data_IF_871774642852
#
_entry.id   IF_871774642852
#
_cell.length_a   1.000
_cell.length_b   1.000
_cell.length_c   1.000
_cell.angle_alpha   90.00
_cell.angle_beta   90.00
_cell.angle_gamma   90.00
#
_symmetry.space_group_name_H-M   'P 1'
#
loop_
_entity.id
_entity.type
_entity.pdbx_description
1 polymer ?
#
# COMPACT_ATOMS: atom_id res chain seq x y z
N UNK A 1 7.78 78.17 -21.16
CA UNK A 1 6.69 76.92 -21.54
C UNK A 1 7.78 75.45 -20.81
N UNK A 2 7.18 75.25 -19.87
CA UNK A 2 7.59 74.02 -19.25
C UNK A 2 6.66 72.57 -19.37
N UNK A 3 7.45 71.46 -20.63
CA UNK A 3 5.85 70.70 -20.32
C UNK A 3 6.30 69.54 -20.08
N UNK A 4 5.34 69.36 -18.91
CA UNK A 4 5.69 67.98 -17.95
C UNK A 4 5.21 66.74 -18.77
N UNK A 5 6.13 66.28 -19.00
CA UNK A 5 5.60 64.37 -19.07
C UNK A 5 4.86 63.76 -18.12
N UNK A 6 4.22 63.24 -18.47
CA UNK A 6 3.24 62.63 -17.50
C UNK A 6 3.87 60.84 -18.36
N UNK A 7 4.33 60.03 -17.25
CA UNK A 7 4.71 58.79 -17.32
C UNK A 7 3.31 57.85 -16.20
N UNK A 8 3.27 56.90 -17.22
CA UNK A 8 2.13 55.88 -17.34
C UNK A 8 2.61 54.94 -16.89
N UNK A 9 2.43 54.34 -15.23
CA UNK A 9 3.01 53.42 -15.03
C UNK A 9 1.94 52.39 -15.13
N UNK A 10 1.71 51.48 -16.50
CA UNK A 10 1.03 50.21 -16.38
C UNK A 10 1.26 49.02 -15.88
N UNK A 11 0.64 48.48 -14.23
CA UNK A 11 1.27 47.76 -13.31
C UNK A 11 0.11 46.28 -14.37
N UNK A 12 1.09 45.60 -14.50
CA UNK A 12 0.52 44.55 -15.32
C UNK A 12 0.10 43.16 -14.24
N UNK A 13 -0.54 42.92 -13.63
CA UNK A 13 -1.03 42.27 -12.77
C UNK A 13 -0.81 40.83 -13.13
N UNK A 14 0.46 40.01 -13.23
CA UNK A 14 0.55 38.35 -13.06
C UNK A 14 -0.80 37.74 -12.82
N UNK A 15 -1.95 37.40 -13.08
CA UNK A 15 -2.62 36.49 -12.51
C UNK A 15 -2.01 34.84 -12.67
N UNK A 16 -1.38 34.55 -11.50
CA UNK A 16 -0.41 32.97 -11.73
C UNK A 16 -1.72 32.29 -11.46
N UNK A 17 -2.40 31.55 -12.48
CA UNK A 17 -3.09 30.53 -12.75
C UNK A 17 -3.11 29.33 -11.61
N UNK A 18 -3.39 29.42 -10.53
CA UNK A 18 -3.29 28.07 -9.49
C UNK A 18 -4.00 27.30 -10.31
N UNK A 19 -2.77 25.85 -10.81
CA UNK A 19 -3.58 25.01 -11.48
C UNK A 19 -4.55 24.29 -10.65
N UNK A 20 -5.21 23.52 -11.14
CA UNK A 20 -6.16 22.94 -10.23
C UNK A 20 -5.28 21.62 -9.71
N UNK A 21 -5.60 21.19 -8.23
CA UNK A 21 -5.22 20.29 -7.70
C UNK A 21 -6.14 19.28 -8.46
N UNK A 22 -5.98 18.57 -9.76
CA UNK A 22 -6.97 17.30 -10.06
C UNK A 22 -6.37 16.47 -9.25
N UNK A 23 -7.71 16.36 -8.04
CA UNK A 23 -7.84 15.22 -6.93
C UNK A 23 -8.29 13.76 -7.64
N UNK A 24 -8.02 13.34 -9.18
CA UNK A 24 -8.85 12.39 -9.63
C UNK A 24 -8.62 10.98 -8.53
N UNK A 25 -9.21 9.94 -8.76
CA UNK A 25 -9.05 9.08 -8.12
C UNK A 25 -7.93 8.26 -8.03
N UNK A 26 -6.98 7.97 -7.63
CA UNK A 26 -5.79 8.07 -7.16
C UNK A 26 -5.20 6.42 -7.70
N UNK A 27 -6.27 5.91 -8.00
CA UNK A 27 -6.05 4.42 -8.94
C UNK A 27 -7.22 4.20 -10.20
N UNK A 28 -6.71 3.32 -11.22
CA UNK A 28 -7.62 3.02 -12.38
C UNK A 28 -9.47 2.00 -12.01
N UNK A 29 -8.34 1.04 -11.07
CA UNK A 29 -9.10 -0.31 -10.49
C UNK A 29 -10.01 0.66 -9.76
N UNK A 30 -11.71 0.11 -10.63
CA UNK A 30 -12.81 0.59 -9.84
C UNK A 30 -13.06 -0.64 -9.05
N UNK A 31 -14.02 -0.68 -8.10
CA UNK A 31 -14.08 -2.41 -7.06
C UNK A 31 -15.63 -1.80 -7.89
N UNK A 32 -16.02 -2.12 -8.85
CA UNK A 32 -17.02 -2.85 -9.34
C UNK A 32 -17.62 -4.47 -9.38
N UNK A 33 -18.61 -4.90 -9.61
CA UNK A 33 -19.15 -6.01 -9.21
C UNK A 33 -18.21 -6.86 -10.15
N UNK A 34 -18.46 -6.25 -11.38
CA UNK A 34 -17.61 -6.76 -12.53
C UNK A 34 -15.96 -6.86 -12.15
N UNK A 35 -15.52 -5.95 -11.84
CA UNK A 35 -13.85 -5.84 -11.77
C UNK A 35 -13.66 -7.25 -10.29
N UNK A 36 -14.48 -7.00 -9.32
CA UNK A 36 -14.58 -7.85 -8.14
C UNK A 36 -14.82 -9.64 -8.93
N UNK A 37 -15.64 -9.84 -9.46
CA UNK A 37 -15.51 -10.94 -9.97
C UNK A 37 -14.33 -11.50 -11.11
N UNK A 38 -14.16 -10.84 -12.17
CA UNK A 38 -12.80 -11.02 -12.91
C UNK A 38 -11.44 -11.31 -12.07
N UNK A 39 -11.39 -10.34 -11.13
CA UNK A 39 -10.20 -10.34 -10.13
C UNK A 39 -10.37 -11.95 -9.20
N UNK A 40 -11.45 -12.60 -8.81
CA UNK A 40 -11.68 -13.87 -8.46
C UNK A 40 -11.69 -14.66 -9.40
N UNK A 41 -11.68 -14.54 -10.64
CA UNK A 41 -11.76 -15.67 -11.68
C UNK A 41 -10.37 -16.12 -11.84
N UNK A 42 -9.64 -15.70 -11.19
CA UNK A 42 -8.12 -16.19 -11.57
C UNK A 42 -7.68 -17.69 -11.20
N UNK A 43 -7.45 -18.18 -11.55
CA UNK A 43 -6.65 -19.80 -12.30
C UNK A 43 -5.55 -19.79 -11.71
N UNK A 44 -5.05 -20.49 -10.35
CA UNK A 44 -3.68 -20.59 -9.81
C UNK A 44 -2.63 -21.59 -10.64
N UNK A 45 -3.34 -22.07 -11.13
CA UNK A 45 -2.39 -23.28 -12.24
C UNK A 45 -2.27 -22.61 -13.64
N UNK A 46 -2.86 -21.61 -14.26
CA UNK A 46 -2.62 -20.71 -15.21
C UNK A 46 -1.65 -19.90 -15.17
N UNK A 47 -1.68 -19.18 -13.92
CA UNK A 47 -1.22 -18.27 -13.30
C UNK A 47 0.78 -18.65 -12.86
N UNK A 48 0.58 -20.13 -12.49
CA UNK A 48 1.90 -20.92 -12.53
C UNK A 48 2.48 -20.70 -13.49
N UNK A 49 2.23 -21.13 -14.76
CA UNK A 49 2.22 -20.55 -15.88
C UNK A 49 2.90 -19.27 -16.66
N UNK A 50 2.68 -18.03 -16.00
CA UNK A 50 2.50 -17.02 -16.44
C UNK A 50 3.57 -16.59 -15.22
N UNK A 51 4.03 -16.81 -14.37
CA UNK A 51 4.61 -16.87 -12.50
C UNK A 51 6.52 -16.65 -12.99
N UNK A 52 6.63 -17.01 -14.09
CA UNK A 52 8.19 -17.66 -14.27
C UNK A 52 9.10 -16.22 -14.96
N UNK A 53 8.80 -15.30 -15.18
CA UNK A 53 9.89 -13.99 -15.67
C UNK A 53 9.38 -13.55 -14.05
N UNK A 54 8.02 -13.28 -13.41
CA UNK A 54 8.15 -13.04 -12.09
C UNK A 54 8.89 -13.28 -11.05
N UNK A 55 9.15 -14.42 -11.39
CA UNK A 55 10.24 -15.40 -10.48
C UNK A 55 11.32 -15.14 -10.22
N UNK A 56 11.86 -14.33 -11.03
CA UNK A 56 13.37 -13.77 -11.18
C UNK A 56 13.81 -12.66 -10.07
N UNK A 57 12.68 -11.97 -10.07
CA UNK A 57 12.69 -10.99 -8.50
C UNK A 57 11.86 -11.45 -7.70
N UNK A 58 10.77 -12.12 -7.55
CA UNK A 58 10.12 -12.44 -6.50
C UNK A 58 10.33 -13.45 -5.85
N UNK A 59 10.79 -14.66 -6.55
CA UNK A 59 10.83 -15.78 -6.57
C UNK A 59 9.87 -17.18 -6.79
N UNK A 60 10.28 -17.81 -6.92
CA UNK A 60 9.54 -19.06 -7.48
C UNK A 60 7.82 -19.13 -6.59
N UNK A 61 7.75 -19.23 -5.15
CA UNK A 61 6.52 -18.76 -4.18
C UNK A 61 6.07 -17.46 -3.87
N UNK A 62 7.04 -16.56 -4.20
CA UNK A 62 6.59 -14.98 -4.38
C UNK A 62 7.12 -14.36 -3.41
N UNK A 63 8.70 -14.62 -2.75
CA UNK A 63 9.01 -14.70 -1.21
C UNK A 63 10.73 -14.42 -1.35
N UNK A 64 11.12 -13.75 -1.39
CA UNK A 64 12.40 -13.43 -1.58
C UNK A 64 13.62 -12.60 -1.15
N UNK A 65 14.83 -13.24 -0.46
CA UNK A 65 15.33 -12.06 0.81
C UNK A 65 16.32 -11.33 -0.55
N UNK A 66 15.40 -10.19 -1.43
CA UNK A 66 15.93 -9.04 -1.79
C UNK A 66 15.56 -7.79 -1.78
N UNK A 67 16.55 -6.87 -1.18
CA UNK A 67 15.97 -5.33 -0.45
C UNK A 67 15.02 -4.54 -1.89
N UNK A 68 13.87 -4.38 -1.45
CA UNK A 68 13.09 -3.05 -2.20
C UNK A 68 11.98 -4.17 -3.53
N UNK A 69 12.72 -5.43 -2.82
CA UNK A 69 11.36 -6.39 -3.53
C UNK A 69 10.51 -7.38 -2.67
N UNK A 70 9.31 -6.50 -2.83
CA UNK A 70 8.06 -7.42 -1.89
C UNK A 70 7.85 -7.83 -2.14
N UNK A 71 7.34 -8.85 -1.04
CA UNK A 71 6.91 -10.59 -0.68
C UNK A 71 5.77 -10.53 -1.12
N UNK A 72 5.18 -11.42 -2.33
CA UNK A 72 3.99 -11.67 -2.95
C UNK A 72 2.83 -12.74 -2.16
N UNK A 73 3.58 -13.55 -1.96
CA UNK A 73 3.57 -15.18 -1.24
C UNK A 73 2.47 -14.69 -0.03
N UNK A 74 0.79 -15.49 -0.50
CA UNK A 74 -0.31 -15.05 0.37
C UNK A 74 -0.50 -14.05 0.76
N UNK A 75 -0.17 -12.48 -0.05
CA UNK A 75 -1.10 -11.93 -0.15
C UNK A 75 -2.08 -11.94 -0.65
N UNK A 76 -3.14 -10.70 -0.80
CA UNK A 76 -4.38 -10.98 -0.71
C UNK A 76 -4.54 -10.82 -2.33
N UNK A 77 -5.52 -11.49 -3.23
CA UNK A 77 -5.36 -11.93 -4.38
C UNK A 77 -5.92 -10.41 -5.41
N UNK A 78 -6.87 -9.93 -4.40
CA UNK A 78 -7.41 -8.62 -4.87
C UNK A 78 -6.81 -7.66 -4.93
N UNK A 79 -5.72 -7.36 -3.62
CA UNK A 79 -4.67 -6.40 -3.74
C UNK A 79 -3.66 -6.51 -4.87
N UNK A 80 -3.47 -7.82 -5.16
CA UNK A 80 -2.10 -8.25 -6.33
C UNK A 80 -2.79 -7.32 -7.03
N UNK A 81 -3.68 -8.32 -7.86
CA UNK A 81 -4.68 -7.64 -9.24
C UNK A 81 -4.83 -6.19 -9.05
N UNK A 82 -5.23 -5.47 -8.03
CA UNK A 82 -4.78 -3.89 -8.35
C UNK A 82 -3.59 -3.69 -8.34
N UNK A 83 -3.11 -3.84 -7.77
CA UNK A 83 -1.26 -3.55 -7.99
C UNK A 83 -0.91 -3.42 -9.43
N UNK A 84 -0.95 -4.73 -9.46
CA UNK A 84 -0.77 -5.03 -11.52
C UNK A 84 -1.11 -4.15 -12.35
N UNK A 85 -2.63 -4.11 -12.06
CA UNK A 85 -3.45 -3.02 -12.63
C UNK A 85 -3.30 -1.53 -12.96
N UNK A 86 -2.69 -1.02 -11.72
CA UNK A 86 -1.85 0.11 -11.67
C UNK A 86 -0.62 0.91 -11.75
N UNK A 87 0.17 -0.74 -12.00
CA UNK A 87 1.37 -0.16 -12.74
C UNK A 87 1.23 -0.44 -14.26
N UNK A 88 0.18 -1.15 -14.73
CA UNK A 88 -0.13 -1.42 -16.35
C UNK A 88 -0.65 -0.02 -16.50
N UNK A 89 -1.80 0.71 -15.62
CA UNK A 89 -2.53 1.90 -15.80
C UNK A 89 -1.14 3.16 -15.83
N UNK A 90 -0.12 2.94 -14.97
CA UNK A 90 0.67 4.02 -14.77
C UNK A 90 0.08 4.72 -13.33
N UNK A 91 -0.80 4.60 -13.01
CA UNK A 91 -1.24 4.70 -11.55
C UNK A 91 -0.18 4.55 -10.19
N UNK A 92 0.64 4.13 -10.40
CA UNK A 92 1.35 3.26 -9.48
C UNK A 92 2.45 3.15 -10.39
N UNK A 93 3.73 3.34 -9.90
CA UNK A 93 5.34 4.19 -10.81
C UNK A 93 6.34 3.01 -10.53
N UNK A 94 6.54 2.63 -10.93
CA UNK A 94 7.84 2.14 -11.18
C UNK A 94 8.65 1.70 -12.17
N UNK A 95 9.78 1.45 -12.36
CA UNK A 95 10.57 1.46 -13.63
C UNK A 95 10.77 0.00 -13.95
N UNK A 96 10.81 -0.96 -13.38
CA UNK A 96 10.85 -2.08 -13.27
C UNK A 96 9.23 -3.11 -13.66
N UNK A 97 8.57 -2.90 -12.87
CA UNK A 97 7.00 -3.05 -12.95
C UNK A 97 6.34 -2.95 -13.56
N UNK A 98 6.45 -1.14 -14.04
CA UNK A 98 5.49 -0.75 -15.31
C UNK A 98 6.15 -1.74 -16.29
N UNK A 99 7.13 -1.85 -16.88
CA UNK A 99 7.36 -2.56 -18.33
C UNK A 99 7.06 -3.78 -18.51
N UNK A 100 7.35 -4.73 -16.73
CA UNK A 100 6.78 -6.14 -16.74
C UNK A 100 5.45 -6.29 -16.84
N UNK A 101 4.49 -5.10 -16.24
CA UNK A 101 3.06 -5.80 -16.80
C UNK A 101 2.33 -5.43 -18.33
N UNK A 102 3.06 -4.94 -18.84
CA UNK A 102 2.43 -3.49 -19.92
C UNK A 102 1.62 -5.28 -21.22
N UNK A 103 2.42 -6.25 -21.05
CA UNK A 103 1.73 -7.15 -22.19
C UNK A 103 0.67 -8.42 -21.13
N UNK A 104 0.28 -7.99 -20.00
CA UNK A 104 -0.62 -9.05 -19.24
C UNK A 104 -1.57 -8.31 -19.49
N UNK A 105 -3.03 -9.79 -19.72
CA UNK A 105 -4.16 -9.30 -19.89
C UNK A 105 -4.42 -9.09 -18.29
N UNK A 106 -5.98 -8.35 -18.26
CA UNK A 106 -6.96 -8.53 -17.02
C UNK A 106 -6.97 -9.66 -16.55
N UNK A 107 -7.00 -10.92 -17.59
CA UNK A 107 -6.91 -12.78 -17.21
C UNK A 107 -5.67 -12.97 -16.53
N UNK A 108 -4.51 -12.58 -17.14
CA UNK A 108 -3.32 -12.77 -16.95
C UNK A 108 -3.16 -12.66 -15.07
N UNK A 109 -3.29 -11.31 -14.92
CA UNK A 109 -2.78 -10.43 -13.70
C UNK A 109 -4.08 -11.02 -12.43
N UNK A 110 -5.27 -11.86 -13.03
CA UNK A 110 -6.10 -11.95 -12.52
C UNK A 110 -5.56 -14.06 -12.14
N UNK A 111 -4.91 -14.64 -12.70
CA UNK A 111 -4.51 -15.34 -12.52
C UNK A 111 -2.95 -15.78 -11.72
N UNK A 112 -2.30 -14.31 -11.95
CA UNK A 112 -1.23 -14.44 -11.22
C UNK A 112 -1.53 -13.95 -9.93
N UNK A 113 -2.67 -13.17 -9.51
CA UNK A 113 -3.04 -12.68 -8.46
C UNK A 113 -3.31 -14.07 -7.82
N UNK A 114 -4.29 -14.83 -8.12
CA UNK A 114 -4.51 -16.36 -7.33
C UNK A 114 -3.51 -17.32 -7.11
N UNK A 115 -1.85 -17.18 -8.14
CA UNK A 115 -0.97 -18.12 -7.90
C UNK A 115 -0.58 -17.45 -6.35
N UNK A 116 -0.32 -15.96 -6.38
CA UNK A 116 0.81 -16.12 -5.66
C UNK A 116 0.28 -15.98 -3.87
N UNK A 117 -1.29 -15.77 -4.25
CA UNK A 117 -2.00 -15.23 -3.00
C UNK A 117 -2.03 -17.16 -2.48
N UNK A 118 -2.39 -18.39 -3.25
CA UNK A 118 -2.18 -19.34 -2.80
C UNK A 118 -1.20 -19.82 -2.35
N UNK A 119 0.09 -19.18 -2.19
CA UNK A 119 1.78 -19.22 -1.99
C UNK A 119 1.29 -19.06 -0.61
N UNK A 120 2.90 -20.50 0.14
CA UNK A 120 2.97 -19.90 1.98
C UNK A 120 3.15 -18.07 1.78
N UNK A 121 3.00 -17.55 2.88
CA UNK A 121 3.57 -16.30 2.73
C UNK A 121 5.01 -16.06 3.44
N UNK A 122 5.65 -15.29 3.40
CA UNK A 122 6.94 -15.24 3.77
C UNK A 122 7.29 -15.86 5.66
N UNK A 123 8.04 -16.73 5.78
CA UNK A 123 8.49 -16.38 7.26
C UNK A 123 9.14 -15.61 7.66
N UNK A 124 8.61 -14.68 9.12
CA UNK A 124 9.63 -13.52 9.42
C UNK A 124 10.72 -14.12 9.97
N UNK A 125 11.65 -13.57 9.91
CA UNK A 125 13.17 -13.93 10.05
C UNK A 125 13.84 -12.85 11.10
N UNK A 126 12.89 -12.05 11.87
CA UNK A 126 13.47 -10.96 12.90
C UNK A 126 12.89 -12.02 14.36
N UNK A 127 13.85 -11.66 14.95
CA UNK A 127 13.47 -12.28 16.50
C UNK A 127 12.17 -11.04 16.76
N UNK A 128 11.16 -11.23 17.65
CA UNK A 128 9.96 -10.73 17.97
C UNK A 128 10.69 -9.15 18.70
N UNK A 129 10.50 -8.35 17.97
CA UNK A 129 10.70 -6.73 18.88
C UNK A 129 9.89 -7.30 20.01
N UNK A 130 9.85 -6.72 21.41
CA UNK A 130 9.44 -6.37 22.13
C UNK A 130 8.39 -5.02 21.40
N UNK A 131 6.72 -5.93 21.63
CA UNK A 131 5.75 -4.53 21.69
C UNK A 131 6.22 -3.32 21.99
N UNK A 132 6.44 -2.30 20.97
CA UNK A 132 6.34 -0.95 21.06
C UNK A 132 4.66 -0.92 21.61
N UNK A 133 4.52 -0.14 22.72
CA UNK A 133 2.91 -0.05 23.04
C UNK A 133 2.54 1.05 22.24
N UNK A 134 3.29 2.04 21.62
CA UNK A 134 2.57 3.17 20.38
C UNK A 134 2.16 2.23 19.54
N UNK A 135 2.75 1.56 18.69
CA UNK A 135 2.79 0.57 17.61
C UNK A 135 1.14 -0.46 17.76
N UNK A 136 1.46 -0.87 19.24
CA UNK A 136 0.51 -1.57 19.21
C UNK A 136 -0.86 -0.80 19.25
N UNK A 137 -1.05 0.54 19.87
CA UNK A 137 -2.11 1.33 19.99
C UNK A 137 -2.47 1.74 18.93
N UNK A 138 -1.70 2.35 17.92
CA UNK A 138 -2.23 2.43 16.41
C UNK A 138 -2.65 1.90 15.72
N UNK A 139 -1.80 0.03 16.12
CA UNK A 139 -2.61 -0.94 15.39
C UNK A 139 -3.64 -1.27 15.87
N UNK A 140 -4.33 -1.14 17.29
CA UNK A 140 -5.49 -1.98 17.36
C UNK A 140 -6.52 -1.01 18.30
N UNK A 141 -6.13 0.53 18.25
CA UNK A 141 -7.05 1.46 18.80
C UNK A 141 -6.97 2.58 17.81
N UNK A 142 -6.04 3.33 17.48
CA UNK A 142 -5.68 4.25 16.82
C UNK A 142 -5.61 5.26 17.38
N UNK A 143 -5.59 6.83 16.92
CA UNK A 143 -5.69 7.82 17.37
C UNK A 143 -6.76 8.94 16.93
N UNK A 144 -7.08 8.81 17.76
CA UNK A 144 -8.67 9.71 17.53
C UNK A 144 -8.67 11.31 17.37
N UNK A 145 -7.12 11.21 18.10
CA UNK A 145 -7.60 13.33 18.03
C UNK A 145 -6.51 13.54 16.75
N UNK A 146 -5.55 12.92 16.28
CA UNK A 146 -5.05 12.89 15.02
C UNK A 146 -5.56 12.37 13.44
N UNK A 147 -6.78 11.87 13.88
CA UNK A 147 -7.98 11.09 13.15
C UNK A 147 -7.05 10.04 12.89
N UNK A 148 -6.61 9.19 13.03
CA UNK A 148 -5.95 8.17 12.52
C UNK A 148 -6.73 6.90 13.25
N UNK A 149 -7.56 5.92 12.50
CA UNK A 149 -8.41 4.76 12.83
C UNK A 149 -7.52 3.47 13.71
N UNK A 150 -8.00 2.47 13.89
CA UNK A 150 -6.96 1.06 14.02
C UNK A 150 -6.80 0.78 12.77
N UNK A 151 -5.70 0.61 12.28
CA UNK A 151 -4.90 -0.22 11.31
C UNK A 151 -5.44 -1.50 11.15
N UNK A 152 -5.77 -2.32 11.97
CA UNK A 152 -6.23 -3.53 12.04
C UNK A 152 -8.22 -3.77 11.61
N UNK A 153 -8.94 -2.36 11.95
CA UNK A 153 -9.56 -2.16 11.44
C UNK A 153 -9.92 -2.57 10.02
N UNK A 154 -8.88 -2.24 9.20
CA UNK A 154 -9.12 -2.40 7.74
C UNK A 154 -8.26 -3.52 7.38
N UNK A 155 -6.54 -3.86 7.79
CA UNK A 155 -6.01 -4.86 7.60
C UNK A 155 -6.28 -5.94 8.23
N UNK A 156 -7.47 -6.23 9.18
CA UNK A 156 -7.65 -7.42 9.75
C UNK A 156 -6.69 -7.74 11.08
N UNK A 157 -7.15 -8.03 11.73
CA UNK A 157 -6.41 -8.41 13.01
C UNK A 157 -4.56 -9.09 13.15
N UNK A 158 -3.95 -7.76 13.52
CA UNK A 158 -2.49 -8.11 12.98
C UNK A 158 -2.01 -8.00 11.59
N UNK A 159 -2.86 -7.67 10.90
CA UNK A 159 -2.07 -7.10 9.60
C UNK A 159 -2.88 -8.64 9.20
N UNK A 160 -3.78 -9.87 9.52
CA UNK A 160 -3.76 -10.78 8.64
C UNK A 160 -4.74 -11.07 7.32
N UNK A 161 -5.46 -9.32 6.72
CA UNK A 161 -6.31 -9.49 5.90
C UNK A 161 -7.41 -9.07 6.81
N UNK A 162 -8.53 -8.26 5.80
CA UNK A 162 -9.51 -8.37 6.24
C UNK A 162 -10.50 -8.46 4.87
N UNK A 163 -11.43 -9.76 4.97
CA UNK A 163 -12.67 -10.26 3.73
C UNK A 163 -13.12 -9.57 4.21
N UNK A 164 -13.46 -8.66 4.69
CA UNK A 164 -14.75 -7.40 4.48
C UNK A 164 -14.39 -6.40 3.75
N UNK A 165 -13.21 -6.22 3.49
CA UNK A 165 -12.91 -5.26 2.54
C UNK A 165 -11.98 -5.20 1.18
N UNK A 166 -12.68 -4.92 0.13
CA UNK A 166 -12.04 -5.29 -1.30
C UNK A 166 -10.34 -5.04 -1.38
N UNK A 167 -10.00 -6.12 -1.45
CA UNK A 167 -8.08 -5.44 -2.27
C UNK A 167 -7.52 -4.40 -0.98
N UNK A 168 -7.77 -4.98 0.24
CA UNK A 168 -6.41 -4.30 1.50
C UNK A 168 -5.41 -5.33 1.92
N UNK A 169 -4.49 -4.76 1.79
CA UNK A 169 -3.17 -6.00 1.94
C UNK A 169 -3.19 -6.35 3.03
N UNK A 170 -2.37 -7.93 3.39
CA UNK A 170 -1.92 -7.91 4.45
C UNK A 170 -0.33 -7.24 4.58
N UNK A 171 -0.07 -7.37 6.00
CA UNK A 171 0.67 -6.65 6.38
C UNK A 171 1.59 -7.55 7.32
N UNK A 172 1.10 -8.51 8.12
CA UNK A 172 1.47 -9.77 8.90
C UNK A 172 2.58 -10.12 7.75
N UNK A 173 4.20 -10.71 8.90
CA UNK A 173 4.82 -11.26 7.96
C UNK A 173 5.76 -10.48 7.01
N UNK A 174 5.52 -9.57 6.43
CA UNK A 174 6.26 -8.68 5.33
C UNK A 174 7.22 -8.01 5.60
N UNK A 175 7.95 -8.27 5.05
CA UNK A 175 9.25 -7.21 5.08
C UNK A 175 9.34 -6.02 6.19
N UNK A 176 9.99 -5.99 7.22
CA UNK A 176 9.64 -4.43 8.16
C UNK A 176 10.28 -3.11 6.98
N UNK A 177 11.21 -3.28 6.05
CA UNK A 177 11.79 -2.24 5.10
C UNK A 177 10.96 -1.98 4.18
N UNK A 178 10.05 -3.07 3.97
CA UNK A 178 9.20 -3.09 2.48
C UNK A 178 7.90 -2.00 3.25
N UNK A 179 7.42 -2.68 4.20
CA UNK A 179 6.55 -1.55 5.14
C UNK A 179 6.77 -0.15 5.15
N UNK A 180 7.96 -0.05 5.78
CA UNK A 180 8.61 1.34 5.98
C UNK A 180 8.00 1.96 5.00
N UNK A 181 9.48 1.53 3.63
CA UNK A 181 9.27 2.27 2.61
C UNK A 181 7.80 2.20 1.68
N UNK A 182 6.82 1.78 2.05
CA UNK A 182 5.16 2.18 1.85
C UNK A 182 4.86 3.06 2.49
N UNK A 183 5.04 2.66 3.83
CA UNK A 183 4.42 3.59 4.39
C UNK A 183 4.74 5.61 4.52
N UNK A 184 5.92 5.82 4.17
CA UNK A 184 6.63 6.84 4.00
C UNK A 184 6.49 7.55 2.10
N UNK A 185 6.05 6.57 1.62
CA UNK A 185 5.85 6.72 -0.17
C UNK A 185 4.54 7.34 0.08
N UNK A 186 3.26 6.39 0.69
CA UNK A 186 2.06 7.44 0.97
C UNK A 186 2.56 8.25 1.57
N UNK A 187 2.78 8.88 2.77
CA UNK A 187 2.80 9.88 3.60
C UNK A 187 3.53 11.02 2.64
N UNK A 188 4.59 10.91 2.13
CA UNK A 188 5.28 11.71 0.91
C UNK A 188 4.20 12.25 -0.48
N UNK A 189 3.32 11.52 -0.49
CA UNK A 189 2.07 10.96 -1.84
C UNK A 189 3.38 10.89 -3.26
N UNK A 190 4.81 9.83 -2.60
CA UNK A 190 5.06 9.38 -3.90
C UNK A 190 4.05 8.06 -4.45
N UNK A 191 3.57 7.23 -3.49
CA UNK A 191 2.57 6.55 -3.67
C UNK A 191 1.00 7.20 -3.59
N UNK A 192 0.52 6.87 -4.44
CA UNK A 192 -0.59 7.54 -4.93
C UNK A 192 -1.83 7.19 -5.51
N UNK A 193 -1.39 5.81 -5.61
CA UNK A 193 -2.52 4.25 -6.02
C UNK A 193 -3.86 4.06 -4.92
N UNK A 194 -4.05 4.75 -3.95
CA UNK A 194 -4.57 4.50 -2.72
C UNK A 194 -6.48 4.89 -3.08
N UNK A 195 -7.14 4.19 -3.07
CA UNK A 195 -8.39 4.47 -3.63
C UNK A 195 -8.58 5.31 -2.03
N UNK A 196 -9.46 6.51 -2.96
CA UNK A 196 -10.21 7.76 -2.26
C UNK A 196 -9.09 7.98 -0.43
N UNK A 197 -7.63 8.31 -1.24
CA UNK A 197 -6.24 8.82 -0.96
C UNK A 197 -6.03 8.32 0.70
N UNK A 198 -6.82 7.46 1.11
CA UNK A 198 -6.99 6.54 2.54
C UNK A 198 -5.79 6.70 3.57
N UNK A 199 -4.95 6.07 2.73
CA UNK A 199 -3.68 5.61 3.24
C UNK A 199 -2.80 6.89 3.23
N UNK A 200 -2.63 8.14 2.22
CA UNK A 200 -1.90 9.17 2.22
C UNK A 200 -2.75 9.82 3.35
N UNK A 201 -3.74 9.68 3.11
CA UNK A 201 -4.40 10.92 4.12
C UNK A 201 -3.90 10.19 5.64
N UNK A 202 -4.07 9.32 5.93
CA UNK A 202 -3.41 8.27 7.38
C UNK A 202 -1.90 8.55 7.69
N UNK A 203 -1.23 8.35 6.84
CA UNK A 203 0.27 8.48 6.86
C UNK A 203 1.16 9.93 7.13
N UNK A 204 0.11 10.70 6.85
CA UNK A 204 0.77 12.47 6.47
C UNK A 204 0.87 12.65 8.43
N UNK A 205 -0.23 11.91 9.12
CA UNK A 205 -0.09 12.42 10.55
C UNK A 205 1.33 11.12 11.40
N UNK A 206 1.64 10.12 11.02
CA UNK A 206 2.57 9.48 11.38
C UNK A 206 3.79 10.05 11.12
N UNK A 207 4.55 10.10 12.27
CA UNK A 207 6.25 10.15 12.64
C UNK A 207 6.70 9.31 11.87
N UNK A 208 8.64 9.39 11.97
CA UNK A 208 9.42 8.18 11.34
C UNK A 208 9.34 7.48 12.53
N UNK A 209 9.74 7.79 13.40
CA UNK A 209 9.35 6.41 14.53
C UNK A 209 8.14 5.76 14.66
N UNK A 210 7.26 6.02 14.67
CA UNK A 210 5.51 5.35 14.19
C UNK A 210 5.68 4.62 12.97
N UNK A 211 5.88 4.99 11.81
CA UNK A 211 6.38 4.31 10.62
C UNK A 211 7.35 2.70 11.09
N UNK A 212 8.62 3.41 11.37
CA UNK A 212 9.08 2.19 11.97
C UNK A 212 8.79 1.32 13.18
N UNK A 213 7.62 1.68 13.96
CA UNK A 213 7.29 1.01 14.82
C UNK A 213 6.14 -0.14 14.70
N UNK A 214 5.28 0.44 13.52
CA UNK A 214 4.32 -0.33 13.08
C UNK A 214 5.01 -1.33 12.14
N UNK A 215 6.23 -0.97 10.98
CA UNK A 215 6.58 -1.56 10.16
C UNK A 215 6.88 -2.54 10.90
N UNK A 216 7.83 -3.04 11.99
CA UNK A 216 8.22 -3.78 13.24
C UNK A 216 7.24 -4.71 13.56
N UNK A 217 6.20 -3.86 14.18
CA UNK A 217 5.13 -4.69 14.90
C UNK A 217 3.79 -5.17 13.92
N UNK A 218 4.00 -5.32 12.45
CA UNK A 218 3.29 -6.29 11.60
C UNK A 218 4.49 -7.20 11.04
N UNK A 219 6.04 -6.61 10.66
CA UNK A 219 7.08 -7.72 10.25
C UNK A 219 7.53 -8.83 11.27
N UNK A 220 6.79 -8.70 12.75
CA UNK A 220 7.23 -9.56 13.40
C UNK A 220 5.92 -10.66 13.79
N UNK A 221 5.76 -11.81 13.75
CA UNK A 221 4.38 -12.48 14.63
C UNK A 221 4.83 -13.17 15.79
N UNK A 222 4.69 -12.24 17.08
CA UNK A 222 4.86 -12.84 18.20
C UNK A 222 4.49 -14.25 18.51
N UNK A 223 4.82 -15.48 18.58
CA UNK A 223 4.34 -16.68 19.13
C UNK A 223 2.68 -16.14 19.73
N UNK A 224 2.07 -16.91 19.45
CA UNK A 224 0.13 -16.96 19.77
C UNK A 224 -0.56 -16.56 20.97
N UNK A 225 0.31 -16.37 21.97
CA UNK A 225 0.20 -15.78 23.11
C UNK A 225 0.78 -14.34 23.18
N UNK A 226 0.15 -12.83 23.02
CA UNK A 226 -0.21 -11.93 23.93
C UNK A 226 -1.02 -12.53 24.91
N UNK A 227 -0.96 -12.17 26.10
CA UNK A 227 -1.49 -11.66 27.68
C UNK A 227 -2.46 -11.31 27.04
N UNK A 228 -3.70 -11.15 27.50
CA UNK A 228 -5.01 -10.79 27.54
C UNK A 228 -4.81 -9.00 28.35
N UNK A 229 -5.18 -7.75 27.93
CA UNK A 229 -4.73 -6.90 28.22
C UNK A 229 -5.15 -6.91 29.79
N UNK A 230 -4.41 -7.13 30.81
CA UNK A 230 -4.86 -6.65 32.22
C UNK A 230 -5.92 -5.85 32.21
N UNK A 231 -6.98 -6.73 32.62
CA UNK A 231 -8.46 -5.36 33.26
C UNK A 231 -8.00 -4.43 34.53
N UNK A 232 -7.72 -3.73 34.14
CA UNK A 232 -7.47 -2.02 35.03
C UNK A 232 -8.19 -2.24 36.10
N UNK A 233 -7.67 -2.90 37.49
CA UNK A 233 -8.68 -2.47 38.53
C UNK A 233 -9.01 -1.47 38.78
N UNK A 234 -10.55 -1.15 39.15
CA UNK A 234 -11.23 0.23 39.47
C UNK A 234 -10.52 0.98 40.45
#
# INVERSE_FOLDING_TARGET
MRRRLAIAFSAAAALAAAAPLVSGPSSQVAWTLETVKLARSGNAARGKKLHQDCAQCHGEAGNVDIPDVPDLGGQNSLYIYKQLSDYKAGSRTSSIMNDAVQTLSDHDMADLAAFYSAQKPPRSTGKPALPNDAAVKLATVGDGVRLIPACDACHGDRGAGNPSFYGMSVLKDRKSQDLTVQLMAFRSGERANDVYRVMRDLCKHLTDSEIAALASYYSETPPEKLPAPSSASK
#
